data_IF_416172143383
#
_entry.id   IF_416172143383
#
_cell.length_a   1.000
_cell.length_b   1.000
_cell.length_c   1.000
_cell.angle_alpha   90.00
_cell.angle_beta   90.00
_cell.angle_gamma   90.00
#
_symmetry.space_group_name_H-M   'P 1'
#
loop_
_entity.id
_entity.type
_entity.pdbx_description
1 polymer ?
#
# COMPACT_ATOMS: atom_id res chain seq x y z
N UNK A 1 -58.71 22.09 9.88
CA UNK A 1 -58.17 20.54 10.29
C UNK A 1 -57.78 21.09 12.02
N UNK A 2 -58.03 20.10 12.78
CA UNK A 2 -57.23 20.19 14.16
C UNK A 2 -56.10 19.27 14.18
N UNK A 3 -55.44 19.96 14.61
CA UNK A 3 -54.12 19.38 15.33
C UNK A 3 -54.07 20.30 16.83
N UNK A 4 -54.05 19.19 17.72
CA UNK A 4 -53.51 19.93 19.16
C UNK A 4 -54.54 20.79 19.94
N UNK A 5 -56.11 20.98 19.53
CA UNK A 5 -57.22 21.37 20.23
C UNK A 5 -57.05 22.92 20.53
N UNK A 6 -55.99 23.26 19.27
CA UNK A 6 -56.37 24.98 18.95
C UNK A 6 -57.02 25.39 17.07
N UNK A 7 -58.16 26.12 16.90
CA UNK A 7 -58.64 26.08 15.80
C UNK A 7 -57.47 27.51 14.51
N UNK A 8 -57.36 26.89 14.17
CA UNK A 8 -56.05 28.05 13.03
C UNK A 8 -57.17 28.77 12.53
N UNK A 9 -57.22 30.06 12.91
CA UNK A 9 -57.61 30.94 11.72
C UNK A 9 -56.33 32.35 11.17
N UNK A 10 -57.40 32.47 9.80
CA UNK A 10 -56.71 33.18 9.10
C UNK A 10 -55.15 32.27 8.08
N UNK A 11 -55.78 32.58 6.86
CA UNK A 11 -54.63 31.65 5.75
C UNK A 11 -53.36 32.91 5.51
N UNK A 12 -52.39 32.83 5.61
CA UNK A 12 -51.35 34.03 5.31
C UNK A 12 -50.03 33.08 5.87
N UNK A 13 -50.14 31.54 5.09
CA UNK A 13 -48.59 30.87 4.84
C UNK A 13 -48.63 29.55 4.20
N UNK A 14 -48.72 30.15 3.11
CA UNK A 14 -48.84 29.35 1.72
C UNK A 14 -47.61 30.01 0.68
N UNK A 15 -45.94 30.03 1.24
CA UNK A 15 -44.80 30.13 0.39
C UNK A 15 -43.81 29.82 1.14
N UNK A 16 -43.78 28.76 1.94
CA UNK A 16 -43.13 27.88 2.99
C UNK A 16 -43.17 26.49 2.83
N UNK A 17 -43.35 26.17 1.78
CA UNK A 17 -43.36 24.21 1.49
C UNK A 17 -42.71 23.79 0.17
N UNK A 18 -42.08 24.94 -0.53
CA UNK A 18 -41.23 24.53 -1.63
C UNK A 18 -39.93 24.83 -1.75
N UNK A 19 -38.81 24.94 -0.40
CA UNK A 19 -37.75 25.14 0.16
C UNK A 19 -36.80 24.00 0.95
N UNK A 20 -37.89 23.35 1.67
CA UNK A 20 -37.65 22.04 2.12
C UNK A 20 -37.23 20.86 2.11
N UNK A 21 -37.40 20.58 0.35
CA UNK A 21 -36.75 19.64 -0.64
C UNK A 21 -35.49 19.73 -1.62
N UNK A 22 -34.75 20.31 -1.21
CA UNK A 22 -33.45 20.86 -1.84
C UNK A 22 -32.58 21.05 -0.76
N UNK A 23 -31.84 20.06 0.05
CA UNK A 23 -31.22 20.50 1.33
C UNK A 23 -30.36 19.77 2.19
N UNK A 24 -30.85 18.10 1.74
CA UNK A 24 -30.16 17.27 2.11
C UNK A 24 -29.17 16.97 1.16
N UNK A 25 -27.97 17.21 0.61
CA UNK A 25 -27.00 16.93 0.29
C UNK A 25 -26.50 15.62 0.81
N UNK A 26 -26.60 14.93 0.70
CA UNK A 26 -25.77 13.95 0.90
C UNK A 26 -24.66 14.00 0.62
N UNK A 27 -23.63 14.41 2.20
CA UNK A 27 -22.66 14.12 2.34
C UNK A 27 -22.86 12.75 2.16
N UNK A 28 -22.06 12.09 1.04
CA UNK A 28 -21.57 10.46 0.75
C UNK A 28 -20.95 10.88 1.28
N UNK A 29 -21.05 10.22 3.02
CA UNK A 29 -19.72 9.26 3.73
C UNK A 29 -19.40 8.43 2.62
N UNK A 30 -18.49 8.88 1.62
CA UNK A 30 -17.30 8.20 0.76
C UNK A 30 -16.38 7.39 2.03
N UNK A 31 -16.61 6.32 2.60
CA UNK A 31 -15.91 4.95 2.63
C UNK A 31 -15.02 5.22 1.83
N UNK A 32 -13.91 5.46 1.96
CA UNK A 32 -12.56 5.74 0.45
C UNK A 32 -12.67 4.55 0.50
N UNK A 33 -12.42 4.56 -0.89
CA UNK A 33 -12.62 2.77 -1.50
C UNK A 33 -10.78 2.28 -1.10
N UNK A 34 -11.55 0.83 -0.84
CA UNK A 34 -10.14 0.37 -0.68
C UNK A 34 -9.16 0.57 -1.79
N UNK A 35 -8.08 0.11 -1.79
CA UNK A 35 -7.02 0.07 -2.28
C UNK A 35 -7.01 -1.13 -3.35
N UNK A 36 -7.04 -0.99 -4.53
CA UNK A 36 -7.20 -2.52 -5.52
C UNK A 36 -6.18 -2.62 -6.04
N UNK A 37 -6.13 -3.85 -6.27
CA UNK A 37 -4.44 -4.44 -7.47
C UNK A 37 -4.52 -3.66 -8.52
N UNK A 38 -3.84 -2.96 -9.12
CA UNK A 38 -3.43 -2.80 -10.71
C UNK A 38 -2.99 -3.59 -11.68
N UNK A 39 -2.43 -4.55 -11.21
CA UNK A 39 -1.29 -5.13 -11.81
C UNK A 39 0.19 -5.52 -12.26
N UNK A 40 0.56 -4.04 -11.44
CA UNK A 40 2.02 -3.97 -11.26
C UNK A 40 2.56 -5.07 -10.26
N UNK A 41 4.29 -4.44 -10.19
CA UNK A 41 4.88 -6.28 -9.39
C UNK A 41 4.78 -5.44 -8.10
N UNK A 42 4.72 -6.32 -6.75
CA UNK A 42 5.83 -5.81 -5.22
C UNK A 42 6.73 -6.33 -5.23
N UNK A 43 7.32 -5.62 -4.28
CA UNK A 43 8.30 -6.52 -3.38
C UNK A 43 8.69 -7.59 -2.84
N UNK A 44 7.70 -8.69 -3.50
CA UNK A 44 7.99 -9.82 -3.36
C UNK A 44 9.05 -10.71 -2.90
N UNK A 45 8.95 -11.33 -1.72
CA UNK A 45 10.04 -12.32 -1.06
C UNK A 45 10.77 -11.78 0.18
N UNK A 46 12.09 -11.92 0.71
CA UNK A 46 12.86 -11.05 1.59
C UNK A 46 13.06 -9.86 0.95
N UNK A 47 12.80 -9.13 1.31
CA UNK A 47 12.86 -7.82 0.32
C UNK A 47 14.18 -7.00 1.03
N UNK A 48 15.39 -6.42 0.55
CA UNK A 48 16.69 -6.46 1.18
C UNK A 48 16.21 -4.83 1.63
N UNK A 49 16.26 -3.95 2.55
CA UNK A 49 16.41 -2.99 2.83
C UNK A 49 18.11 -1.86 3.05
N UNK A 50 18.50 -1.29 2.65
CA UNK A 50 19.49 -1.16 3.02
C UNK A 50 19.32 0.33 2.97
N UNK A 51 19.80 1.03 4.47
CA UNK A 51 19.73 2.26 5.06
C UNK A 51 20.87 2.76 4.92
N UNK A 52 20.73 4.40 4.50
CA UNK A 52 21.93 5.26 4.16
C UNK A 52 21.46 6.41 5.11
N UNK A 53 22.28 6.40 6.03
CA UNK A 53 22.50 7.34 6.56
C UNK A 53 23.12 8.70 6.36
N UNK A 54 22.61 9.76 5.67
CA UNK A 54 23.19 10.87 4.85
C UNK A 54 22.88 12.36 6.23
N UNK A 55 24.42 12.66 6.02
CA UNK A 55 24.20 14.05 6.62
C UNK A 55 24.20 13.93 8.55
N UNK A 56 24.38 12.63 9.25
CA UNK A 56 24.65 12.93 10.21
C UNK A 56 25.76 12.67 11.24
N UNK A 57 26.48 12.85 10.71
CA UNK A 57 27.76 13.33 11.17
C UNK A 57 28.35 12.07 12.48
N UNK A 58 28.32 13.16 13.56
CA UNK A 58 28.59 11.98 14.59
C UNK A 58 27.60 11.10 15.37
N UNK A 59 26.44 12.05 14.96
CA UNK A 59 24.96 11.58 15.92
C UNK A 59 24.87 9.97 15.08
N UNK A 60 25.66 9.33 14.10
CA UNK A 60 24.77 8.27 13.04
C UNK A 60 24.92 7.17 14.13
N UNK A 61 26.24 7.47 15.25
CA UNK A 61 26.53 6.62 16.44
C UNK A 61 25.22 5.94 17.42
N UNK A 62 24.81 7.44 17.22
CA UNK A 62 23.27 7.00 18.53
C UNK A 62 22.36 6.54 17.66
N UNK A 63 21.45 7.08 16.38
CA UNK A 63 20.91 6.79 15.72
C UNK A 63 21.16 5.54 15.02
N UNK A 64 21.87 4.95 14.48
CA UNK A 64 22.02 3.84 13.29
C UNK A 64 21.55 2.56 13.85
N UNK A 65 21.88 1.95 15.48
CA UNK A 65 21.40 0.75 16.00
C UNK A 65 19.93 1.05 16.39
N UNK A 66 19.45 2.28 16.54
CA UNK A 66 17.90 2.10 16.94
C UNK A 66 16.83 1.71 15.36
N UNK A 67 17.55 2.68 14.23
CA UNK A 67 16.36 2.47 12.84
C UNK A 67 17.23 0.78 12.11
N UNK A 68 18.19 0.41 12.49
CA UNK A 68 18.91 -0.80 12.47
C UNK A 68 18.04 -1.81 13.02
N UNK A 69 17.66 -1.93 14.42
CA UNK A 69 17.08 -2.90 14.98
C UNK A 69 15.38 -2.52 14.71
N UNK A 70 15.21 -1.30 14.46
CA UNK A 70 13.66 -1.50 13.64
C UNK A 70 13.50 -2.11 12.27
N UNK A 71 13.80 -2.02 11.39
CA UNK A 71 14.05 -2.86 9.94
C UNK A 71 14.41 -4.30 10.08
N UNK A 72 15.31 -4.44 11.11
CA UNK A 72 15.58 -5.96 11.73
C UNK A 72 14.56 -6.97 12.14
N UNK A 73 13.29 -6.07 12.80
CA UNK A 73 12.55 -6.62 13.83
C UNK A 73 11.08 -6.57 13.50
N UNK A 74 10.82 -5.15 12.28
CA UNK A 74 9.54 -4.79 11.82
C UNK A 74 8.72 -6.16 11.14
N UNK A 75 9.50 -6.91 10.16
CA UNK A 75 8.75 -7.96 9.09
C UNK A 75 8.09 -8.93 9.99
N UNK A 76 8.56 -9.19 11.41
CA UNK A 76 7.64 -10.07 11.99
C UNK A 76 6.71 -9.76 12.92
N UNK A 77 6.15 -8.82 12.34
CA UNK A 77 5.34 -8.43 13.35
C UNK A 77 4.01 -8.47 13.07
N UNK A 78 2.61 -8.87 14.07
CA UNK A 78 1.88 -8.70 12.91
C UNK A 78 1.12 -7.74 12.67
N UNK A 79 1.41 -6.02 13.05
CA UNK A 79 1.27 -5.26 12.03
C UNK A 79 1.74 -5.29 11.12
N UNK A 80 3.17 -5.66 10.40
CA UNK A 80 3.61 -6.46 9.40
C UNK A 80 2.91 -7.46 8.44
N UNK A 81 2.48 -8.42 8.70
CA UNK A 81 1.19 -9.16 8.69
C UNK A 81 0.07 -8.69 7.86
N UNK A 82 -0.32 -7.57 8.19
CA UNK A 82 -1.53 -6.61 7.20
C UNK A 82 -0.95 -6.60 5.47
N UNK A 83 0.44 -6.45 5.63
CA UNK A 83 0.99 -6.99 4.02
C UNK A 83 0.86 -7.87 3.35
N UNK A 84 0.50 -8.98 4.13
CA UNK A 84 0.04 -10.23 3.38
C UNK A 84 -1.42 -10.37 2.49
N UNK A 85 -2.05 -9.34 2.77
CA UNK A 85 -3.28 -8.64 1.46
C UNK A 85 -3.02 -8.05 0.73
N UNK A 86 -1.76 -7.75 0.95
CA UNK A 86 -0.97 -6.75 -0.44
C UNK A 86 -0.43 -7.20 -1.68
N UNK A 87 -0.55 -8.80 -2.27
CA UNK A 87 0.58 -9.36 -2.67
C UNK A 87 0.30 -9.29 -4.24
N UNK A 88 0.90 -9.35 -5.59
CA UNK A 88 0.73 -9.63 -6.61
C UNK A 88 0.61 -10.67 -7.64
N UNK A 89 0.47 -10.96 -8.77
CA UNK A 89 0.12 -12.25 -9.36
C UNK A 89 0.91 -13.25 -8.60
N UNK A 90 2.29 -13.23 -8.27
CA UNK A 90 3.22 -14.21 -8.25
C UNK A 90 2.62 -14.59 -6.54
N UNK A 91 1.74 -13.81 -5.85
CA UNK A 91 1.80 -13.83 -4.62
C UNK A 91 2.69 -14.43 -3.72
N UNK A 92 4.14 -13.62 -3.79
CA UNK A 92 4.58 -13.86 -3.11
C UNK A 92 4.95 -12.95 -1.74
N UNK A 93 4.99 -13.82 -0.53
CA UNK A 93 4.91 -13.19 0.99
C UNK A 93 5.71 -11.91 0.97
N UNK A 94 4.85 -10.41 1.47
CA UNK A 94 6.06 -9.61 1.65
C UNK A 94 6.35 -9.55 2.94
N UNK A 95 7.78 -9.65 3.01
CA UNK A 95 9.12 -9.38 3.84
C UNK A 95 9.81 -8.60 3.81
N UNK A 96 10.55 -7.71 5.18
CA UNK A 96 11.56 -7.39 5.00
C UNK A 96 12.55 -7.48 5.89
N UNK A 97 13.86 -7.25 5.32
CA UNK A 97 15.49 -7.61 6.14
C UNK A 97 16.15 -6.60 6.05
N UNK A 98 17.02 -6.46 7.27
CA UNK A 98 18.10 -5.21 6.94
C UNK A 98 19.11 -5.61 6.32
N UNK A 99 19.54 -5.02 5.38
CA UNK A 99 20.63 -5.04 4.03
C UNK A 99 21.79 -4.34 5.48
N UNK A 100 22.81 -3.76 4.07
CA UNK A 100 23.71 -2.43 4.00
C UNK A 100 23.16 -1.54 4.93
N UNK A 101 23.86 -0.76 6.14
CA UNK A 101 23.76 0.51 6.46
C UNK A 101 25.08 1.17 6.48
N UNK A 102 25.00 2.25 5.54
CA UNK A 102 26.04 2.95 5.28
C UNK A 102 25.97 4.39 5.93
N UNK A 103 26.71 5.11 7.05
CA UNK A 103 26.83 6.58 6.62
C UNK A 103 27.99 7.66 5.44
N UNK A 104 27.07 8.54 5.11
CA UNK A 104 27.66 9.18 4.11
C UNK A 104 27.42 10.87 4.13
N UNK A 105 29.08 11.04 4.15
CA UNK A 105 28.80 12.76 4.78
C UNK A 105 28.45 13.30 3.45
N UNK A 106 27.57 14.51 4.48
CA UNK A 106 27.02 15.88 3.52
C UNK A 106 28.06 16.71 2.49
N UNK A 107 29.32 16.03 2.89
CA UNK A 107 30.03 16.70 1.72
C UNK A 107 29.93 15.85 0.22
N UNK A 108 29.30 15.15 0.17
CA UNK A 108 29.03 14.15 -1.42
C UNK A 108 28.26 14.86 -1.91
N UNK A 109 27.23 14.84 -1.17
CA UNK A 109 25.97 15.95 -2.05
C UNK A 109 25.48 17.07 -2.28
N UNK A 110 26.38 17.69 -0.77
CA UNK A 110 25.73 18.81 0.06
C UNK A 110 24.41 19.08 0.96
N UNK A 111 24.05 19.79 1.65
CA UNK A 111 22.99 19.62 2.59
C UNK A 111 21.71 20.70 2.08
N UNK A 112 21.87 20.86 0.61
CA UNK A 112 20.02 21.22 0.27
C UNK A 112 20.15 20.38 -1.01
N UNK A 113 18.96 19.28 -0.49
CA UNK A 113 18.61 18.33 -1.95
C UNK A 113 17.14 18.59 -2.32
N UNK A 114 17.50 17.49 -3.61
CA UNK A 114 15.74 17.45 -4.58
C UNK A 114 15.36 16.05 -4.41
N UNK A 115 14.80 15.69 -5.29
CA UNK A 115 14.20 14.10 -5.09
C UNK A 115 15.20 13.42 -6.12
N UNK A 116 16.23 14.56 -7.13
CA UNK A 116 16.67 14.16 -7.92
C UNK A 116 18.06 14.14 -7.51
N UNK A 117 18.56 14.51 -6.46
CA UNK A 117 19.88 14.21 -5.38
C UNK A 117 19.67 13.18 -4.43
N UNK A 118 18.69 12.86 -4.37
CA UNK A 118 18.25 11.75 -3.21
C UNK A 118 18.55 10.52 -3.90
N UNK A 119 17.56 10.43 -5.32
CA UNK A 119 18.16 9.21 -6.21
C UNK A 119 19.56 8.81 -6.68
N UNK A 120 20.36 10.29 -6.44
CA UNK A 120 21.65 10.30 -6.69
C UNK A 120 22.30 9.30 -5.43
N UNK A 121 21.93 9.75 -4.39
CA UNK A 121 22.28 9.18 -3.03
C UNK A 121 22.37 7.86 -2.54
N UNK A 122 20.80 7.77 -3.21
CA UNK A 122 20.08 5.91 -3.02
C UNK A 122 21.04 5.27 -3.77
N UNK A 123 21.31 5.59 -4.99
CA UNK A 123 21.81 4.86 -6.32
C UNK A 123 23.48 4.05 -6.43
N UNK A 124 24.07 5.55 -6.22
CA UNK A 124 25.53 5.29 -5.95
C UNK A 124 26.17 5.28 -4.60
N UNK A 125 25.59 4.98 -3.77
CA UNK A 125 25.80 4.86 -2.13
C UNK A 125 26.53 3.14 -2.52
N UNK A 126 27.87 2.98 -2.13
CA UNK A 126 28.67 2.00 -2.12
C UNK A 126 28.01 0.97 -1.46
N UNK A 127 28.03 -0.03 -1.74
CA UNK A 127 27.38 -1.85 -1.20
C UNK A 127 26.00 -1.50 -0.90
N UNK A 128 25.17 -0.94 -1.29
CA UNK A 128 23.67 -0.67 -1.58
C UNK A 128 23.00 -1.38 -2.75
N UNK A 129 24.19 -1.32 -3.94
CA UNK A 129 23.74 -2.18 -5.27
C UNK A 129 23.25 -3.45 -5.07
N UNK A 130 21.66 -2.98 -5.82
CA UNK A 130 20.97 -4.51 -6.01
C UNK A 130 19.45 -4.84 -6.17
N UNK A 131 19.18 -5.48 -6.46
CA UNK A 131 17.65 -5.55 -6.09
C UNK A 131 17.32 -5.46 -4.44
N UNK A 132 16.99 -4.10 -4.35
CA UNK A 132 17.45 -3.63 -2.69
C UNK A 132 15.97 -2.22 -2.68
N UNK A 133 15.73 -2.19 -1.68
CA UNK A 133 15.08 -1.13 -1.45
C UNK A 133 15.78 -0.04 -0.60
N UNK A 134 16.54 0.84 -0.92
CA UNK A 134 17.81 1.91 -0.37
C UNK A 134 16.92 3.04 -0.04
N UNK A 135 16.62 2.98 1.47
CA UNK A 135 16.04 4.16 2.17
C UNK A 135 16.99 5.10 2.79
N UNK A 136 16.81 6.18 2.32
CA UNK A 136 17.92 7.51 2.67
C UNK A 136 17.56 8.11 3.88
N UNK A 137 18.00 7.88 4.85
CA UNK A 137 17.76 8.57 6.32
C UNK A 137 18.51 10.31 6.26
N UNK A 138 18.04 11.10 6.31
CA UNK A 138 18.81 12.20 6.29
C UNK A 138 18.85 12.92 8.05
N UNK A 139 20.16 13.50 8.07
CA UNK A 139 20.28 14.13 9.36
C UNK A 139 19.89 15.41 9.36
N UNK A 140 20.33 16.13 10.44
CA UNK A 140 19.26 17.10 11.16
C UNK A 140 19.70 18.59 10.39
N UNK A 141 21.04 18.70 9.66
CA UNK A 141 21.65 18.96 8.97
C UNK A 141 21.30 19.46 7.47
N UNK A 142 20.09 18.70 7.15
CA UNK A 142 19.98 18.40 6.07
C UNK A 142 18.64 19.17 5.50
N UNK A 143 18.41 20.32 4.63
CA UNK A 143 16.92 20.31 4.05
C UNK A 143 17.31 19.73 2.48
N UNK A 144 15.96 19.49 2.84
CA UNK A 144 15.42 18.74 1.52
C UNK A 144 14.03 19.35 0.70
N UNK A 145 13.57 19.51 -0.14
CA UNK A 145 13.04 20.51 -0.69
C UNK A 145 11.46 19.72 -0.58
N UNK A 146 10.47 20.77 -0.23
CA UNK A 146 9.15 19.98 0.12
C UNK A 146 8.86 19.22 1.04
N UNK A 147 9.99 18.78 1.68
CA UNK A 147 9.98 17.99 3.75
C UNK A 147 9.48 18.83 4.22
N UNK A 148 8.13 18.05 4.95
CA UNK A 148 7.50 19.06 6.18
C UNK A 148 6.27 20.00 5.90
N UNK A 149 6.58 19.92 4.41
CA UNK A 149 5.28 20.58 3.93
C UNK A 149 3.97 19.64 3.04
N UNK A 150 4.65 18.64 2.08
CA UNK A 150 4.12 17.74 1.43
C UNK A 150 4.03 16.89 1.65
N UNK A 151 5.27 16.53 2.48
CA UNK A 151 5.14 14.83 3.13
C UNK A 151 6.81 15.38 4.00
N UNK A 152 6.17 13.55 4.72
CA UNK A 152 6.84 13.52 5.97
C UNK A 152 8.39 12.14 5.54
N UNK A 153 8.07 11.57 4.36
CA UNK A 153 9.12 10.74 3.81
C UNK A 153 8.47 10.89 1.75
N UNK A 154 8.63 9.69 1.34
CA UNK A 154 8.34 9.29 -0.08
C UNK A 154 9.15 7.84 -0.05
N UNK A 155 8.64 7.29 -1.21
CA UNK A 155 9.04 6.05 -1.88
C UNK A 155 8.83 6.40 -3.24
N UNK A 156 10.12 6.19 -4.40
CA UNK A 156 10.08 6.57 -5.74
C UNK A 156 11.15 5.39 -6.50
N UNK A 157 11.16 5.26 -7.88
CA UNK A 157 11.69 4.21 -8.38
C UNK A 157 12.26 4.87 -9.88
N UNK A 158 13.60 4.38 -10.32
CA UNK A 158 14.10 4.38 -11.58
C UNK A 158 14.47 3.18 -12.40
N UNK A 159 13.60 3.00 -13.75
CA UNK A 159 13.96 1.87 -14.05
C UNK A 159 13.64 0.62 -13.10
N UNK A 160 14.40 -0.46 -12.94
CA UNK A 160 13.97 -1.27 -11.69
C UNK A 160 14.27 -1.40 -10.36
N UNK A 161 14.76 0.04 -9.87
CA UNK A 161 15.70 0.48 -8.56
C UNK A 161 14.46 1.02 -8.18
N UNK A 162 14.54 0.80 -6.80
CA UNK A 162 13.35 1.42 -5.87
C UNK A 162 14.29 2.06 -4.98
N UNK A 163 13.65 3.40 -4.05
CA UNK A 163 14.39 3.67 -3.24
C UNK A 163 13.60 4.95 -2.75
N UNK A 164 13.58 4.65 -1.06
CA UNK A 164 12.83 6.07 -0.24
C UNK A 164 13.68 7.10 0.19
N UNK A 165 13.19 7.98 0.90
CA UNK A 165 13.23 8.95 1.85
C UNK A 165 12.84 9.00 3.28
N UNK A 166 13.24 9.04 4.16
CA UNK A 166 12.70 10.01 5.49
C UNK A 166 13.34 10.95 5.96
N UNK A 167 12.98 12.30 6.25
CA UNK A 167 13.50 13.50 6.59
C UNK A 167 13.54 13.55 8.35
N UNK A 168 15.15 14.36 8.39
CA UNK A 168 14.97 14.31 9.88
C UNK A 168 14.01 15.35 10.32
N UNK A 169 13.08 14.44 11.59
CA UNK A 169 11.53 15.43 12.13
C UNK A 169 11.86 16.36 13.26
N UNK A 170 13.20 16.88 13.40
CA UNK A 170 13.48 18.16 13.54
C UNK A 170 13.17 19.10 12.67
N UNK A 171 13.43 18.69 11.32
CA UNK A 171 13.16 20.11 10.55
C UNK A 171 11.39 20.34 9.87
N UNK A 172 11.11 18.98 10.32
CA UNK A 172 9.69 19.51 10.00
C UNK A 172 8.97 19.13 11.38
N UNK A 173 7.93 19.62 12.27
CA UNK A 173 7.76 19.00 13.89
C UNK A 173 6.28 18.81 13.14
N UNK A 174 5.70 19.00 12.42
CA UNK A 174 4.46 18.60 11.68
C UNK A 174 4.46 17.21 11.05
N UNK A 175 5.86 16.50 10.92
CA UNK A 175 6.06 14.91 10.69
C UNK A 175 5.67 14.65 11.91
N UNK A 176 5.44 15.18 13.34
CA UNK A 176 5.50 14.56 14.40
C UNK A 176 4.24 14.50 15.17
N UNK A 177 3.89 13.26 15.22
CA UNK A 177 1.89 13.44 16.47
C UNK A 177 2.67 13.22 17.56
N UNK A 178 1.46 14.19 18.32
CA UNK A 178 1.98 14.71 19.99
C UNK A 178 2.41 13.26 20.71
N UNK A 179 1.64 11.69 20.52
CA UNK A 179 1.99 10.87 21.07
C UNK A 179 3.37 9.80 20.61
N UNK A 180 3.88 10.27 19.46
CA UNK A 180 5.11 9.79 18.85
C UNK A 180 6.36 10.09 19.76
N UNK A 181 6.82 9.05 20.21
CA UNK A 181 7.98 9.10 20.38
C UNK A 181 9.35 7.69 20.60
N UNK A 182 10.45 7.92 20.42
CA UNK A 182 10.98 6.58 20.99
C UNK A 182 11.77 7.01 22.32
N UNK A 183 11.88 6.32 23.33
CA UNK A 183 12.80 6.30 24.53
C UNK A 183 12.89 7.52 25.05
N UNK A 184 11.64 8.94 25.00
CA UNK A 184 11.96 10.13 25.42
C UNK A 184 11.84 11.00 23.60
N UNK A 185 12.30 10.62 23.11
CA UNK A 185 13.01 11.34 21.67
C UNK A 185 11.79 11.34 20.59
N UNK A 186 11.10 12.58 20.55
CA UNK A 186 9.87 12.82 19.92
C UNK A 186 10.29 12.42 18.19
N UNK A 187 12.23 13.55 17.98
CA UNK A 187 12.46 13.46 16.77
C UNK A 187 12.39 11.70 16.18
N UNK A 188 13.11 11.12 16.75
CA UNK A 188 13.83 9.74 16.42
C UNK A 188 12.25 8.95 16.09
N UNK A 189 11.36 9.23 17.20
CA UNK A 189 10.10 8.34 16.91
C UNK A 189 8.57 8.55 15.82
N UNK A 190 8.76 10.03 15.58
CA UNK A 190 8.47 10.70 14.26
C UNK A 190 9.18 9.64 12.98
N UNK A 191 10.76 9.13 12.82
CA UNK A 191 11.44 8.89 11.66
C UNK A 191 10.99 7.82 11.86
N UNK A 192 11.15 6.97 13.34
CA UNK A 192 10.11 5.33 13.23
C UNK A 192 8.76 5.53 12.36
N UNK A 193 8.09 5.91 13.24
CA UNK A 193 6.55 6.44 12.24
C UNK A 193 6.42 6.24 10.61
N UNK A 194 7.23 7.01 10.25
CA UNK A 194 7.15 7.67 8.89
C UNK A 194 8.03 5.90 8.01
N UNK A 195 8.78 5.78 8.62
CA UNK A 195 9.71 4.65 8.15
C UNK A 195 8.49 3.58 8.23
N UNK A 196 7.67 3.18 8.83
CA UNK A 196 6.52 1.81 8.90
C UNK A 196 6.08 2.41 7.79
N UNK A 197 5.41 3.66 7.60
CA UNK A 197 4.52 3.79 6.53
C UNK A 197 5.03 4.01 4.82
N UNK A 198 6.20 4.44 4.77
CA UNK A 198 7.30 4.64 3.72
C UNK A 198 6.96 3.31 2.86
N UNK A 199 7.70 2.06 4.12
CA UNK A 199 8.73 0.86 4.34
C UNK A 199 7.04 0.30 3.43
N UNK A 200 6.36 0.42 4.06
CA UNK A 200 4.87 -0.61 3.65
C UNK A 200 4.41 -0.25 2.25
N UNK A 201 4.08 0.92 1.87
CA UNK A 201 4.23 1.35 0.49
C UNK A 201 4.68 1.00 -0.56
N UNK A 202 6.37 1.22 -0.27
CA UNK A 202 7.58 0.65 -1.22
C UNK A 202 7.28 -0.98 -1.30
N UNK A 203 6.97 -1.50 -0.38
CA UNK A 203 7.17 -2.95 -0.40
C UNK A 203 5.48 -3.51 -1.58
N UNK A 204 4.58 -2.62 -1.16
CA UNK A 204 2.81 -3.22 -1.65
C UNK A 204 3.02 -2.43 -3.11
N UNK A 205 3.40 -0.82 -3.64
CA UNK A 205 3.65 -0.08 -4.94
C UNK A 205 5.11 -0.20 -5.06
N UNK A 206 5.60 -0.61 -5.20
CA UNK A 206 7.02 0.42 -5.86
C UNK A 206 7.54 1.07 -6.63
N UNK A 207 6.42 0.81 -7.67
CA UNK A 207 6.45 1.15 -9.16
C UNK A 207 4.94 2.05 -8.76
N UNK A 208 4.41 2.37 -8.21
CA UNK A 208 2.87 3.52 -8.21
C UNK A 208 2.28 2.78 -9.47
N UNK A 209 2.42 0.83 -9.42
CA UNK A 209 1.43 0.41 -10.31
C UNK A 209 0.83 -0.82 -9.74
N UNK A 210 0.64 -1.33 -8.71
CA UNK A 210 0.12 -2.01 -7.94
C UNK A 210 -1.11 -1.66 -7.48
N UNK A 211 -0.89 -1.27 -5.71
CA UNK A 211 -1.95 -1.23 -4.77
C UNK A 211 -2.00 -0.12 -4.49
N UNK A 212 -2.85 0.70 -4.78
CA UNK A 212 -3.37 1.91 -4.48
C UNK A 212 -5.03 2.01 -4.56
N UNK A 213 -5.38 3.27 -3.95
CA UNK A 213 -7.44 3.95 -4.12
C UNK A 213 -7.80 4.24 -5.79
N UNK A 214 -8.67 3.91 -6.33
CA UNK A 214 -9.35 4.12 -7.71
C UNK A 214 -9.17 5.46 -7.36
N UNK A 215 -8.36 6.65 -8.90
CA UNK A 215 -8.50 7.68 -8.56
C UNK A 215 -6.83 8.22 -9.29
N UNK A 216 -6.86 9.67 -9.19
CA UNK A 216 -5.47 10.43 -8.95
C UNK A 216 -4.94 10.54 -7.54
N UNK A 217 -3.56 10.76 -7.93
CA UNK A 217 -3.13 11.01 -6.44
C UNK A 217 -3.37 12.35 -5.54
N UNK A 218 -4.19 12.11 -5.12
CA UNK A 218 -4.65 13.63 -3.88
C UNK A 218 -4.71 13.16 -2.60
N UNK A 219 -5.30 13.87 -1.46
CA UNK A 219 -5.53 13.48 -0.18
C UNK A 219 -6.56 12.51 0.17
N UNK A 220 -7.71 12.37 -0.93
CA UNK A 220 -8.43 11.96 -1.02
C UNK A 220 -8.54 10.81 -1.56
N UNK A 221 -7.70 10.88 -2.65
CA UNK A 221 -7.86 9.06 -3.66
C UNK A 221 -6.54 8.93 -4.42
N UNK A 222 -6.13 7.68 -4.85
CA UNK A 222 -5.08 7.05 -5.31
C UNK A 222 -4.24 7.03 -3.91
N UNK A 223 -4.73 6.97 -2.89
CA UNK A 223 -3.71 7.09 -1.60
C UNK A 223 -2.98 4.88 -1.72
N UNK A 224 -2.51 5.13 -1.51
CA UNK A 224 -1.72 3.64 -0.65
C UNK A 224 -2.32 3.01 0.69
N UNK A 225 -1.58 1.78 0.84
CA UNK A 225 -2.39 1.70 2.51
C UNK A 225 -2.07 1.95 3.49
N UNK A 226 -0.83 2.88 4.13
CA UNK A 226 -0.26 3.74 4.87
C UNK A 226 -0.57 4.90 5.23
N UNK A 227 -0.81 5.02 3.31
CA UNK A 227 -1.77 6.68 3.31
C UNK A 227 -3.08 6.93 3.96
N UNK A 228 -3.90 5.60 3.77
CA UNK A 228 -4.90 5.35 4.77
C UNK A 228 -5.19 5.35 5.67
N UNK A 229 -4.10 5.07 6.74
CA UNK A 229 -3.92 5.25 7.64
C UNK A 229 -2.85 6.37 8.64
N UNK A 230 -2.04 7.60 7.91
CA UNK A 230 -1.56 8.19 8.12
C UNK A 230 -2.06 9.35 9.14
N UNK A 231 -1.24 9.29 10.04
CA UNK A 231 -1.56 9.65 11.71
C UNK A 231 -2.41 8.92 12.89
N UNK A 232 -2.70 7.82 12.36
CA UNK A 232 -3.76 7.33 12.80
C UNK A 232 -3.05 6.15 14.15
N UNK A 233 -3.31 5.84 15.16
CA UNK A 233 -2.52 5.14 16.43
C UNK A 233 -3.28 4.27 16.71
N UNK A 234 -3.59 3.05 16.88
CA UNK A 234 -4.62 1.94 17.76
C UNK A 234 -3.71 1.13 19.17
N UNK A 235 -4.65 0.50 19.37
CA UNK A 235 -3.65 -0.46 20.25
C UNK A 235 -2.67 0.04 21.31
N UNK A 236 -2.93 1.72 21.63
CA UNK A 236 -1.75 2.17 22.66
C UNK A 236 -1.31 1.64 23.46
N UNK A 237 -0.47 1.22 24.09
CA UNK A 237 -0.07 0.74 25.37
C UNK A 237 0.79 2.45 25.77
N UNK A 238 1.41 2.15 27.16
CA UNK A 238 2.14 2.94 27.69
C UNK A 238 3.15 2.27 28.77
N UNK A 239 4.68 2.55 28.35
CA UNK A 239 5.37 2.22 29.88
C UNK A 239 5.75 4.08 29.88
N UNK A 240 7.15 3.34 31.07
CA UNK A 240 7.66 4.70 31.58
C UNK A 240 8.46 5.85 30.81
N UNK A 241 8.59 4.80 29.41
CA UNK A 241 9.15 5.75 28.02
C UNK A 241 8.39 7.08 27.50
N UNK A 242 6.80 5.89 27.06
CA UNK A 242 5.83 6.72 26.80
C UNK A 242 4.78 5.60 25.64
N UNK A 243 4.15 6.44 24.80
CA UNK A 243 2.89 5.34 24.31
C UNK A 243 3.48 4.53 22.96
N UNK A 244 3.08 3.29 23.03
CA UNK A 244 3.62 2.75 21.85
C UNK A 244 2.63 1.72 21.71
N UNK A 245 2.53 1.12 20.48
CA UNK A 245 1.38 -0.30 19.95
C UNK A 245 2.01 -1.12 19.59
N UNK A 246 3.45 -1.35 19.14
CA UNK A 246 4.44 -2.35 18.97
C UNK A 246 5.42 -2.65 19.61
N UNK A 247 5.72 -3.74 19.87
CA UNK A 247 6.90 -4.54 20.67
C UNK A 247 7.87 -5.29 20.06
N UNK A 248 9.11 -5.16 19.43
CA UNK A 248 9.83 -5.75 19.10
C UNK A 248 11.05 -5.86 19.15
N UNK A 249 12.56 -6.37 18.93
CA UNK A 249 13.56 -6.47 18.75
C UNK A 249 14.63 -5.95 20.28
N UNK A 250 13.51 -5.84 21.04
CA UNK A 250 13.59 -5.69 22.71
C UNK A 250 13.31 -3.82 22.76
N UNK A 251 12.49 -3.24 21.90
CA UNK A 251 11.76 -1.59 21.70
C UNK A 251 10.47 -1.65 21.88
N UNK A 252 10.02 -0.65 22.28
CA UNK A 252 8.50 -0.04 22.18
C UNK A 252 8.93 0.88 20.86
N UNK A 253 7.49 0.80 19.96
CA UNK A 253 7.66 1.69 18.99
C UNK A 253 6.04 2.25 18.85
N UNK A 254 6.19 3.88 18.80
CA UNK A 254 4.53 3.97 17.87
C UNK A 254 4.56 4.57 16.47
N UNK A 255 3.83 3.24 15.77
CA UNK A 255 3.82 3.78 14.42
C UNK A 255 1.99 3.72 14.13
N UNK A 256 2.38 4.66 12.88
CA UNK A 256 0.83 4.41 12.68
C UNK A 256 0.34 2.93 11.81
N UNK A 257 -0.70 3.18 12.05
CA UNK A 257 -1.89 1.80 11.55
C UNK A 257 -1.48 1.71 10.44
N UNK A 258 -1.74 0.42 9.43
CA UNK A 258 -1.54 0.21 8.22
C UNK A 258 -3.23 -0.36 7.82
N UNK A 259 -3.92 -0.08 6.53
CA UNK A 259 -5.05 -0.52 6.15
C UNK A 259 -4.71 -1.95 6.11
N UNK A 260 -5.95 -2.37 6.85
CA UNK A 260 -5.90 -3.88 6.52
C UNK A 260 -7.74 -4.06 5.80
N UNK A 261 -6.89 -4.78 4.76
CA UNK A 261 -8.23 -4.89 3.62
C UNK A 261 -9.00 -6.11 4.13
N UNK A 262 -10.68 -5.69 4.17
CA UNK A 262 -11.32 -6.18 4.55
C UNK A 262 -11.54 -8.00 4.50
N UNK A 263 -12.19 -8.42 5.32
CA UNK A 263 -12.18 -9.97 5.23
C UNK A 263 -13.77 -10.48 5.44
N UNK A 264 -14.52 -10.94 4.01
CA UNK A 264 -15.18 -11.28 4.07
C UNK A 264 -16.46 -10.48 4.80
N UNK A 265 -16.85 -10.94 5.88
CA UNK A 265 -17.68 -10.03 6.19
C UNK A 265 -17.29 -8.72 7.48
N UNK A 266 -16.36 -9.04 7.46
CA UNK A 266 -14.81 -7.90 8.87
C UNK A 266 -14.62 -6.75 7.37
N UNK A 267 -15.19 -5.49 7.12
CA UNK A 267 -15.02 -4.08 6.94
C UNK A 267 -13.05 -3.83 6.40
N UNK A 268 -13.26 -3.15 5.72
CA UNK A 268 -11.68 -2.12 5.91
C UNK A 268 -11.53 -1.57 6.81
N UNK A 269 -10.24 -1.33 7.65
CA UNK A 269 -9.78 -0.45 8.49
C UNK A 269 -8.56 -0.44 9.19
N UNK A 270 -8.07 0.72 9.56
CA UNK A 270 -6.59 1.00 10.21
C UNK A 270 -6.68 -0.07 11.27
N UNK A 271 -5.23 -0.76 10.95
CA UNK A 271 -4.78 -1.49 12.20
C UNK A 271 -3.90 -1.63 12.33
N UNK A 272 -3.41 -1.98 13.76
CA UNK A 272 -2.45 -2.31 14.36
C UNK A 272 -1.66 -3.54 14.11
N UNK A 273 -2.41 -4.39 13.73
CA UNK A 273 -2.26 -5.79 13.99
C UNK A 273 -3.25 -6.43 12.81
N UNK A 274 -2.60 -7.57 12.40
CA UNK A 274 -3.50 -8.24 10.98
C UNK A 274 -4.54 -9.33 12.00
N UNK A 275 -5.63 -9.59 11.36
CA UNK A 275 -6.45 -10.27 12.25
C UNK A 275 -5.86 -12.11 12.48
N UNK A 276 -6.10 -12.75 13.73
CA UNK A 276 -5.81 -13.86 13.96
C UNK A 276 -6.17 -14.79 12.83
N UNK A 277 -5.24 -15.61 12.70
CA UNK A 277 -5.71 -16.70 11.71
C UNK A 277 -6.60 -17.34 11.54
N UNK A 278 -7.37 -17.41 13.32
CA UNK A 278 -8.29 -18.08 13.73
C UNK A 278 -9.98 -18.19 14.03
N UNK A 279 -10.47 -16.63 13.29
CA UNK A 279 -11.52 -16.67 13.62
C UNK A 279 -12.49 -16.49 12.33
N UNK A 280 -12.84 -17.18 11.96
CA UNK A 280 -14.61 -17.15 11.51
C UNK A 280 -15.21 -18.74 11.58
N UNK A 281 -15.91 -18.99 12.45
CA UNK A 281 -16.49 -19.89 12.95
C UNK A 281 -18.21 -19.47 12.64
N UNK A 282 -18.77 -20.16 11.20
CA UNK A 282 -19.94 -19.41 11.81
C UNK A 282 -20.66 -20.29 13.13
N UNK A 283 -21.76 -19.98 13.53
CA UNK A 283 -22.46 -21.08 14.28
C UNK A 283 -22.73 -21.99 13.83
N UNK A 284 -22.49 -23.21 14.19
CA UNK A 284 -23.22 -24.36 13.63
C UNK A 284 -22.53 -25.16 12.34
N UNK A 285 -21.13 -25.24 11.85
CA UNK A 285 -20.15 -25.66 11.07
C UNK A 285 -19.02 -25.56 11.34
N UNK A 286 -18.41 -27.08 10.88
CA UNK A 286 -16.59 -27.14 11.55
C UNK A 286 -15.78 -25.81 11.03
N UNK A 287 -14.73 -25.49 11.34
CA UNK A 287 -13.89 -24.79 11.47
C UNK A 287 -12.83 -25.44 10.42
N UNK A 288 -12.79 -24.50 9.26
CA UNK A 288 -11.57 -24.85 8.37
C UNK A 288 -10.90 -24.25 8.49
N UNK A 289 -9.20 -24.47 8.83
CA UNK A 289 -8.40 -23.70 8.38
C UNK A 289 -7.92 -23.17 7.07
N UNK A 290 -8.03 -21.99 7.00
CA UNK A 290 -8.00 -20.99 5.52
C UNK A 290 -6.30 -20.81 5.44
N UNK A 291 -5.74 -21.74 4.64
CA UNK A 291 -4.74 -21.72 4.32
C UNK A 291 -4.57 -22.81 3.16
N UNK A 292 -4.29 -22.42 1.90
CA UNK A 292 -3.60 -22.90 0.57
C UNK A 292 -3.07 -24.39 0.88
N UNK A 293 -3.65 -25.35 1.10
CA UNK A 293 -3.43 -27.09 0.49
C UNK A 293 -3.16 -27.34 -0.76
N UNK A 294 -1.94 -27.31 -1.25
CA UNK A 294 -2.25 -27.97 -2.74
C UNK A 294 -3.29 -28.79 -3.57
N UNK A 295 -3.70 -28.40 -4.03
CA UNK A 295 -4.76 -29.69 -4.82
C UNK A 295 -3.82 -30.56 -5.34
N UNK A 296 -3.81 -31.68 -4.30
CA UNK A 296 -4.04 -33.26 -4.42
C UNK A 296 -4.36 -33.85 -3.10
N UNK A 297 -5.61 -34.04 -3.54
CA UNK A 297 -6.17 -35.25 -2.78
C UNK A 297 -7.47 -35.76 -3.24
N UNK A 298 -7.41 -37.14 -3.01
CA UNK A 298 -8.78 -37.86 -3.62
C UNK A 298 -10.19 -37.40 -3.42
N UNK A 299 -10.25 -36.75 -2.47
CA UNK A 299 -11.68 -36.17 -2.11
C UNK A 299 -12.44 -35.44 -2.82
N UNK A 300 -11.78 -34.97 -3.87
CA UNK A 300 -12.48 -33.90 -5.00
C UNK A 300 -13.29 -34.24 -5.83
N UNK A 301 -13.02 -35.25 -6.08
CA UNK A 301 -14.07 -36.75 -7.12
C UNK A 301 -15.36 -37.63 -6.49
N UNK A 302 -15.58 -36.46 -5.48
CA UNK A 302 -17.16 -37.29 -4.92
C UNK A 302 -18.52 -36.58 -4.85
N UNK A 303 -17.55 -35.28 -5.15
CA UNK A 303 -18.85 -34.08 -5.73
C UNK A 303 -19.37 -33.49 -7.15
N UNK A 304 -19.03 -34.33 -8.10
CA UNK A 304 -19.57 -34.69 -9.21
C UNK A 304 -20.15 -35.45 -9.78
N UNK A 305 -21.13 -36.29 -9.21
CA UNK A 305 -21.97 -37.20 -9.54
C UNK A 305 -23.48 -37.02 -9.21
N UNK A 306 -24.00 -35.95 -8.59
CA UNK A 306 -25.36 -35.34 -8.16
C UNK A 306 -25.86 -34.12 -8.88
N UNK A 307 -25.69 -34.09 -10.05
CA UNK A 307 -26.78 -33.17 -11.15
C UNK A 307 -27.17 -34.26 -11.79
N UNK A 308 -28.61 -34.94 -11.56
CA UNK A 308 -29.18 -35.82 -12.60
C UNK A 308 -30.14 -34.46 -13.26
N UNK A 309 -29.77 -34.40 -14.81
CA UNK A 309 -30.29 -33.65 -15.76
C UNK A 309 -31.62 -34.44 -15.93
N UNK A 310 -32.61 -33.22 -15.82
CA UNK A 310 -33.87 -34.52 -16.45
C UNK A 310 -33.97 -34.76 -17.62
N UNK A 311 -34.52 -36.01 -18.10
CA UNK A 311 -34.67 -37.00 -19.76
C UNK A 311 -35.07 -36.04 -20.26
N UNK A 312 -34.91 -35.74 -21.83
CA UNK A 312 -35.39 -35.06 -22.66
C UNK A 312 -36.84 -36.04 -23.31
N UNK A 313 -37.79 -35.49 -23.04
CA UNK A 313 -38.75 -36.16 -23.95
C UNK A 313 -38.41 -36.33 -25.35
N UNK A 314 -39.23 -36.62 -26.36
CA UNK A 314 -38.71 -37.33 -27.39
C UNK A 314 -39.65 -36.61 -28.61
N UNK A 315 -39.23 -35.39 -29.41
CA UNK A 315 -40.47 -34.97 -30.42
C UNK A 315 -39.90 -35.26 -31.46
N UNK A 316 -40.23 -35.49 -32.81
CA UNK A 316 -39.87 -35.65 -34.01
C UNK A 316 -39.15 -34.46 -34.50
N UNK A 317 -38.50 -34.54 -35.57
CA UNK A 317 -37.63 -33.44 -36.44
C UNK A 317 -38.30 -33.89 -37.66
N UNK A 318 -38.51 -32.62 -38.81
CA UNK A 318 -38.95 -32.93 -40.30
C UNK A 318 -37.28 -31.52 -40.82
N UNK A 319 -37.06 -32.14 -41.82
CA UNK A 319 -35.65 -31.63 -42.22
C UNK A 319 -35.72 -30.14 -42.66
N UNK A 320 -34.36 -29.25 -42.76
CA UNK A 320 -34.12 -27.93 -43.30
C UNK A 320 -33.99 -27.71 -44.90
N UNK A 321 -35.21 -26.77 -45.48
CA UNK A 321 -34.97 -26.54 -46.58
C UNK A 321 -34.08 -25.09 -47.07
N UNK A 322 -32.91 -24.86 -47.53
CA UNK A 322 -31.93 -23.92 -47.88
C UNK A 322 -32.76 -22.96 -48.03
N UNK A 323 -32.53 -21.67 -48.01
CA UNK A 323 -32.46 -20.06 -48.91
C UNK A 323 -31.53 -19.47 -48.27
N UNK A 324 -31.14 -18.53 -49.52
CA UNK A 324 -29.73 -17.89 -49.85
C UNK A 324 -29.78 -16.34 -49.03
N UNK A 325 -28.53 -16.00 -48.57
CA UNK A 325 -28.44 -14.68 -49.17
C UNK A 325 -28.74 -13.14 -48.65
N UNK A 326 -27.25 -12.95 -48.21
CA UNK A 326 -27.17 -11.22 -48.15
C UNK A 326 -26.90 -11.12 -46.43
N UNK A 327 -26.27 -10.23 -45.72
CA UNK A 327 -25.60 -9.58 -46.31
C UNK A 327 -24.76 -8.54 -45.29
N UNK A 328 -23.56 -7.36 -45.25
CA UNK A 328 -23.03 -6.74 -44.20
C UNK A 328 -22.42 -7.28 -42.72
N UNK A 329 -21.36 -7.49 -43.12
CA UNK A 329 -20.35 -7.32 -41.84
C UNK A 329 -19.74 -5.96 -41.10
N UNK A 330 -19.20 -6.30 -40.19
CA UNK A 330 -18.57 -5.54 -39.53
C UNK A 330 -17.41 -6.21 -38.58
N UNK A 331 -16.28 -6.79 -38.84
CA UNK A 331 -14.75 -6.91 -38.58
C UNK A 331 -14.36 -6.20 -37.79
N UNK A 332 -13.94 -6.28 -36.43
CA UNK A 332 -13.08 -5.02 -35.39
C UNK A 332 -11.28 -6.22 -35.53
N UNK A 333 -10.76 -5.60 -36.08
CA UNK A 333 -9.18 -6.59 -36.10
C UNK A 333 -8.59 -6.67 -34.70
N UNK A 334 -7.55 -7.47 -34.33
CA UNK A 334 -6.03 -7.30 -33.81
C UNK A 334 -5.54 -7.15 -34.89
N UNK A 335 -4.51 -6.34 -34.79
CA UNK A 335 -3.46 -5.66 -35.17
C UNK A 335 -1.75 -6.32 -34.53
N UNK A 336 -1.39 -7.22 -34.71
CA UNK A 336 -0.03 -7.81 -34.19
C UNK A 336 0.76 -7.24 -35.62
N UNK A 337 2.18 -6.20 -35.21
CA UNK A 337 2.96 -6.01 -36.36
C UNK A 337 4.56 -6.49 -35.51
N UNK A 338 4.66 -7.34 -36.45
CA UNK A 338 6.39 -8.22 -37.08
C UNK A 338 6.57 -7.21 -38.09
N UNK A 339 7.83 -6.82 -38.28
CA UNK A 339 8.97 -6.28 -39.69
C UNK A 339 10.37 -6.47 -38.72
N UNK A 340 11.10 -7.35 -39.07
CA UNK A 340 12.37 -7.53 -40.25
C UNK A 340 13.55 -6.88 -39.67
N UNK A 341 14.21 -7.46 -39.37
CA UNK A 341 15.95 -7.24 -38.92
C UNK A 341 16.46 -7.02 -40.93
N UNK A 342 17.88 -6.03 -40.64
CA UNK A 342 18.47 -6.38 -41.81
C UNK A 342 20.24 -6.94 -40.82
N UNK A 343 21.43 -7.63 -41.99
CA UNK A 343 21.91 -8.26 -41.09
C UNK A 343 23.24 -7.13 -41.49
N UNK A 344 24.29 -7.91 -40.24
CA UNK A 344 25.44 -7.77 -40.20
C UNK A 344 26.63 -7.36 -41.85
N UNK A 345 27.43 -6.28 -41.59
CA UNK A 345 28.85 -6.10 -41.77
C UNK A 345 30.02 -5.37 -41.35
N UNK A 346 31.20 -6.07 -40.77
CA UNK A 346 32.18 -5.18 -40.14
C UNK A 346 32.72 -4.70 -41.49
N UNK A 347 33.45 -3.46 -40.81
CA UNK A 347 35.39 -3.55 -41.49
C UNK A 347 35.95 -2.22 -40.02
N UNK A 348 37.00 -2.64 -39.88
CA UNK A 348 37.80 -1.97 -39.12
C UNK A 348 37.76 -0.21 -39.59
N UNK A 349 38.51 0.45 -38.37
CA UNK A 349 40.05 1.28 -38.77
C UNK A 349 39.97 1.88 -37.00
N UNK A 350 40.69 1.98 -37.00
CA UNK A 350 42.60 2.52 -35.91
C UNK A 350 42.68 3.55 -35.04
N UNK A 351 43.05 3.50 -33.87
CA UNK A 351 43.49 4.53 -33.08
C UNK A 351 43.94 6.23 -33.52
N UNK A 352 43.31 7.04 -32.17
CA UNK A 352 44.56 8.17 -32.38
C UNK A 352 43.87 8.07 -30.69
#
# INVERSE_FOLDING_TARGET
MMIDGKQIENPASLIVAISLLMGLGSASNEVAADPIYNGGPVLGGMTTVNLIYYGWGSQVTTVQPIFNNFISGISGTNWWGITRFYSDRANSPLGVQLGQSIALDASTYGTSLNQSTISSIARNSPQAQGNNLNLVLTGPSISVANFGVTSCGWHAYSGSFVYGFVGNAQNAPTCIDNLVQFRGDPIVGGMLSVIAHELTEAISDPYLSAWKEPGPQTATSGRENADMCAWKYSGIQHDSFGAFNQSFGGQNYLIQDNWLLGQGIIPSFCSFTELPKTTFCRPGLQCKPDFGETYDSPLAQRFQSDIEEPEPEQGTVPEPSMLTLLGVGLMCLCFAHRMNLPKSRNINMTSS
#
